data_IF_532126764252
#
_entry.id   IF_532126764252
#
_cell.length_a   1.000
_cell.length_b   1.000
_cell.length_c   1.000
_cell.angle_alpha   90.00
_cell.angle_beta   90.00
_cell.angle_gamma   90.00
#
_symmetry.space_group_name_H-M   'P 1'
#
loop_
_entity.id
_entity.type
_entity.pdbx_description
1 polymer ?
#
# COMPACT_ATOMS: atom_id res chain seq x y z
N UNK A 1 26.05 31.61 -15.50
CA UNK A 1 24.87 30.76 -15.08
C UNK A 1 26.10 29.33 -14.86
N UNK A 2 26.05 29.04 -13.48
CA UNK A 2 27.02 27.74 -13.13
C UNK A 2 25.88 26.18 -13.69
N UNK A 3 26.94 25.80 -14.48
CA UNK A 3 26.58 24.09 -14.31
C UNK A 3 26.40 23.46 -13.58
N UNK A 4 27.03 23.26 -13.15
CA UNK A 4 27.08 22.70 -11.27
C UNK A 4 25.77 23.10 -10.23
N UNK A 5 25.43 23.92 -10.09
CA UNK A 5 24.24 24.71 -9.80
C UNK A 5 23.14 23.72 -9.98
N UNK A 6 22.73 24.01 -11.23
CA UNK A 6 22.04 23.60 -12.05
C UNK A 6 21.60 22.25 -11.89
N UNK A 7 22.56 21.06 -12.47
CA UNK A 7 22.52 19.60 -12.34
C UNK A 7 22.17 19.78 -10.18
N UNK A 8 22.92 20.16 -9.68
CA UNK A 8 22.48 19.83 -8.13
C UNK A 8 20.80 20.08 -8.15
N UNK A 9 20.23 21.49 -8.43
CA UNK A 9 19.05 21.57 -8.51
C UNK A 9 18.12 20.45 -9.09
N UNK A 10 18.67 20.13 -10.48
CA UNK A 10 18.09 18.71 -11.07
C UNK A 10 18.07 17.28 -10.30
N UNK A 11 18.95 17.25 -9.65
CA UNK A 11 18.96 16.08 -8.62
C UNK A 11 18.04 16.27 -7.88
N UNK A 12 17.88 17.59 -6.98
CA UNK A 12 17.17 17.69 -5.67
C UNK A 12 15.41 17.54 -6.45
N UNK A 13 15.39 18.39 -7.51
CA UNK A 13 13.87 18.22 -8.12
C UNK A 13 13.17 16.39 -8.18
N UNK A 14 14.65 15.84 -8.81
CA UNK A 14 14.44 14.48 -8.89
C UNK A 14 13.83 13.74 -7.55
N UNK A 15 14.51 13.79 -6.70
CA UNK A 15 14.61 13.08 -5.13
C UNK A 15 13.15 13.37 -4.68
N UNK A 16 12.95 14.81 -4.75
CA UNK A 16 11.62 15.23 -4.44
C UNK A 16 10.62 14.31 -5.10
N UNK A 17 10.39 14.54 -6.65
CA UNK A 17 9.54 13.66 -7.41
C UNK A 17 9.16 12.46 -6.97
N UNK A 18 10.41 11.20 -6.75
CA UNK A 18 10.79 10.18 -6.14
C UNK A 18 9.92 9.52 -5.16
N UNK A 19 10.19 10.82 -4.21
CA UNK A 19 9.49 10.95 -2.56
C UNK A 19 7.95 10.94 -3.01
N UNK A 20 7.56 11.73 -3.88
CA UNK A 20 6.24 12.03 -4.15
C UNK A 20 5.20 10.88 -4.52
N UNK A 21 6.14 10.12 -5.68
CA UNK A 21 5.53 8.62 -6.70
C UNK A 21 5.64 7.92 -5.33
N UNK A 22 6.53 7.46 -4.15
CA UNK A 22 6.59 7.03 -3.45
C UNK A 22 5.28 7.02 -2.86
N UNK A 23 5.09 8.24 -1.75
CA UNK A 23 3.77 8.52 -0.94
C UNK A 23 2.52 8.49 -1.57
N UNK A 24 2.75 8.76 -2.71
CA UNK A 24 1.04 8.42 -3.84
C UNK A 24 0.76 7.21 -4.16
N UNK A 25 1.49 6.24 -4.37
CA UNK A 25 2.18 4.60 -4.86
C UNK A 25 1.08 4.02 -3.16
N UNK A 26 1.54 4.52 -2.07
CA UNK A 26 1.33 4.19 -0.94
C UNK A 26 -0.05 4.35 -0.45
N UNK A 27 -0.45 5.85 -0.64
CA UNK A 27 -1.64 6.35 -0.26
C UNK A 27 -2.71 6.01 -0.86
N UNK A 28 -2.23 5.31 -2.35
CA UNK A 28 -3.17 4.66 -3.11
C UNK A 28 -3.76 3.18 -3.22
N UNK A 29 -2.47 2.66 -2.29
CA UNK A 29 -2.94 0.85 -1.61
C UNK A 29 -3.52 0.90 -0.26
N UNK A 30 -3.63 2.22 0.54
CA UNK A 30 -4.05 2.15 1.91
C UNK A 30 -5.69 1.57 1.64
N UNK A 31 -6.75 2.52 1.06
CA UNK A 31 -8.20 1.82 0.70
C UNK A 31 -8.58 1.07 0.57
N UNK A 32 -7.18 0.33 -0.05
CA UNK A 32 -7.34 -1.13 -1.14
C UNK A 32 -7.15 -2.13 0.13
N UNK A 33 -6.06 -2.15 0.74
CA UNK A 33 -5.31 -2.54 2.04
C UNK A 33 -6.50 -2.53 3.28
N UNK A 34 -7.10 -1.67 3.39
CA UNK A 34 -8.56 -1.52 4.56
C UNK A 34 -9.74 -2.17 4.01
N UNK A 35 -10.11 -2.24 2.30
CA UNK A 35 -11.33 -2.76 2.09
C UNK A 35 -10.85 -4.55 1.66
N UNK A 36 -9.55 -5.14 1.63
CA UNK A 36 -9.71 -6.12 2.26
C UNK A 36 -9.33 -6.76 3.22
N UNK A 37 -9.13 -5.85 3.80
CA UNK A 37 -8.89 -6.31 5.83
C UNK A 37 -10.58 -6.48 6.25
N UNK A 38 -11.41 -5.37 6.09
CA UNK A 38 -12.70 -5.44 6.33
C UNK A 38 -13.63 -6.45 5.28
N UNK A 39 -13.17 -6.80 4.25
CA UNK A 39 -13.84 -8.19 3.86
C UNK A 39 -13.32 -9.19 4.37
N UNK A 40 -12.27 -9.45 4.81
CA UNK A 40 -11.31 -10.54 5.18
C UNK A 40 -12.10 -10.96 6.80
N UNK A 41 -12.12 -9.93 7.26
CA UNK A 41 -13.01 -9.76 8.92
C UNK A 41 -14.25 -10.18 8.83
N UNK A 42 -15.22 -9.68 7.80
CA UNK A 42 -16.58 -9.86 7.67
C UNK A 42 -16.46 -11.71 7.18
N UNK A 43 -16.06 -12.39 6.97
CA UNK A 43 -15.58 -13.41 6.12
C UNK A 43 -15.36 -14.64 7.46
N UNK A 44 -14.34 -14.07 8.21
CA UNK A 44 -13.69 -14.78 9.32
C UNK A 44 -14.92 -14.77 10.07
N UNK A 45 -15.94 -13.61 10.47
CA UNK A 45 -17.27 -13.54 11.33
C UNK A 45 -17.92 -14.65 10.70
N UNK A 46 -18.22 -14.74 9.65
CA UNK A 46 -19.23 -15.38 8.85
C UNK A 46 -18.85 -17.24 9.34
N UNK A 47 -17.55 -17.19 9.00
CA UNK A 47 -17.00 -18.54 9.10
C UNK A 47 -16.59 -19.16 10.51
N UNK A 48 -17.26 -18.46 11.39
CA UNK A 48 -16.48 -18.58 12.92
C UNK A 48 -15.00 -18.85 13.23
N UNK A 49 -14.18 -17.70 12.35
CA UNK A 49 -12.70 -17.66 12.29
C UNK A 49 -12.07 -16.84 12.70
N UNK A 50 -10.84 -17.12 13.78
CA UNK A 50 -10.22 -15.92 14.08
C UNK A 50 -10.08 -14.80 12.88
N UNK A 51 -10.37 -13.33 13.43
CA UNK A 51 -10.03 -12.31 12.31
C UNK A 51 -8.44 -11.95 11.72
N UNK A 52 -8.61 -12.08 10.82
CA UNK A 52 -7.05 -11.12 10.04
C UNK A 52 -6.73 -10.14 10.85
N UNK A 53 -5.23 -10.59 10.94
CA UNK A 53 -4.52 -8.97 11.28
C UNK A 53 -4.40 -8.46 9.91
N UNK A 54 -4.44 -6.92 10.33
CA UNK A 54 -4.14 -5.26 9.35
C UNK A 54 -2.96 -5.63 8.58
N UNK A 55 -2.66 -5.62 7.06
CA UNK A 55 -1.54 -5.55 6.64
C UNK A 55 -0.96 -4.14 6.38
N UNK A 56 0.16 -4.01 6.22
CA UNK A 56 0.35 -2.91 5.36
C UNK A 56 0.84 -3.02 4.19
N UNK A 57 0.76 -4.26 3.24
CA UNK A 57 1.21 -4.16 2.20
C UNK A 57 -0.20 -4.91 1.33
N UNK A 58 -0.70 -4.01 -0.09
CA UNK A 58 -1.73 -4.34 -0.68
C UNK A 58 -1.59 -6.34 -0.87
N UNK A 59 -0.18 -6.94 -1.59
CA UNK A 59 -0.15 -8.19 -1.40
C UNK A 59 -0.32 -9.32 -0.52
N UNK A 60 0.33 -8.67 0.27
CA UNK A 60 -0.14 -9.77 1.53
C UNK A 60 -2.13 -9.91 1.98
N UNK A 61 -2.30 -8.46 2.05
CA UNK A 61 -3.66 -8.18 1.99
C UNK A 61 -4.41 -8.90 1.05
N UNK A 62 -4.45 -9.09 0.05
CA UNK A 62 -4.89 -9.75 -0.59
C UNK A 62 -4.94 -10.86 -0.35
N UNK A 63 -3.54 -11.69 -0.41
CA UNK A 63 -3.39 -12.95 0.07
C UNK A 63 -4.13 -13.39 1.42
N UNK A 64 -4.33 -12.92 2.40
CA UNK A 64 -5.19 -13.18 3.67
C UNK A 64 -6.20 -12.79 3.00
N UNK A 65 -7.15 -12.38 2.41
CA UNK A 65 -7.86 -12.08 2.40
C UNK A 65 -8.41 -13.76 1.30
N UNK A 66 -7.77 -13.99 0.41
CA UNK A 66 -7.71 -15.22 -0.06
C UNK A 66 -8.36 -16.57 0.97
N UNK A 67 -7.39 -16.42 2.11
CA UNK A 67 -7.60 -17.14 3.05
C UNK A 67 -8.76 -17.69 3.39
N UNK A 68 -9.86 -17.00 3.31
CA UNK A 68 -11.31 -16.55 3.81
C UNK A 68 -12.05 -17.12 2.66
N UNK A 69 -11.78 -17.03 1.76
CA UNK A 69 -12.49 -16.99 0.18
C UNK A 69 -12.92 -18.79 0.33
N UNK A 70 -14.17 -19.02 0.11
CA UNK A 70 -15.12 -20.29 -0.12
C UNK A 70 -14.12 -21.13 -1.48
N UNK A 71 -13.89 -22.59 -1.60
CA UNK A 71 -13.58 -22.76 -2.32
C UNK A 71 -14.42 -22.51 -3.59
#
# INVERSE_FOLDING_TARGET
MNLKNELRNWRNKVKNLEQRIAILETNHSRPLIDAFHELACKLAKEQDRTEPKKQDNLVNALEQLTDYLPN
#
